data_IF_717168653050
#
_entry.id   IF_717168653050
#
_cell.length_a   1.000
_cell.length_b   1.000
_cell.length_c   1.000
_cell.angle_alpha   90.00
_cell.angle_beta   90.00
_cell.angle_gamma   90.00
#
_symmetry.space_group_name_H-M   'P 1'
#
loop_
_entity.id
_entity.type
_entity.pdbx_description
1 polymer ?
#
# COMPACT_ATOMS: atom_id res chain seq x y z
N UNK A 1 -59.12 44.09 -11.05
CA UNK A 1 -58.51 43.39 -11.30
C UNK A 1 -59.77 41.83 -10.80
N UNK A 2 -60.12 41.31 -11.59
CA UNK A 2 -59.97 39.70 -12.40
C UNK A 2 -59.16 39.23 -11.15
N UNK A 3 -59.26 38.25 -10.55
CA UNK A 3 -61.00 37.08 -10.84
C UNK A 3 -60.47 35.55 -9.48
N UNK A 4 -61.43 35.55 -8.93
CA UNK A 4 -61.44 34.25 -8.64
C UNK A 4 -60.83 33.26 -8.44
N UNK A 5 -61.16 32.46 -7.07
CA UNK A 5 -61.99 31.35 -7.20
C UNK A 5 -62.11 30.44 -5.76
N UNK A 6 -62.96 30.34 -5.19
CA UNK A 6 -63.70 30.09 -3.74
C UNK A 6 -63.51 28.10 -4.23
N UNK A 7 -63.45 27.67 -3.00
CA UNK A 7 -64.10 26.13 -2.57
C UNK A 7 -63.94 25.53 -1.38
N UNK A 8 -64.92 25.71 -0.54
CA UNK A 8 -65.60 24.71 0.20
C UNK A 8 -64.81 23.19 -0.36
N UNK A 9 -65.75 22.10 1.18
CA UNK A 9 -67.15 21.86 1.55
C UNK A 9 -66.62 21.32 3.33
N UNK A 10 -67.44 21.69 4.20
CA UNK A 10 -67.33 20.98 5.38
C UNK A 10 -68.86 19.83 5.37
N UNK A 11 -68.68 18.88 4.95
CA UNK A 11 -70.01 18.06 4.64
C UNK A 11 -70.18 16.97 6.29
N UNK A 12 -71.07 17.41 6.97
CA UNK A 12 -71.58 16.57 7.88
C UNK A 12 -71.63 14.87 8.41
N UNK A 13 -71.34 14.11 9.39
CA UNK A 13 -70.90 12.93 9.54
C UNK A 13 -72.71 12.38 9.13
N UNK A 14 -72.83 10.98 8.58
CA UNK A 14 -74.01 10.52 8.64
C UNK A 14 -73.53 8.93 8.93
N UNK A 15 -73.29 9.02 10.52
CA UNK A 15 -73.04 7.57 10.97
C UNK A 15 -73.71 6.09 10.42
N UNK A 16 -73.25 4.96 10.07
CA UNK A 16 -73.72 3.74 9.74
C UNK A 16 -73.31 3.08 10.88
N UNK A 17 -73.50 2.31 11.71
CA UNK A 17 -73.83 1.60 13.09
C UNK A 17 -72.89 0.26 12.12
N UNK A 18 -71.52 0.61 12.64
CA UNK A 18 -70.69 -1.06 12.22
C UNK A 18 -70.35 -1.91 13.18
N UNK A 19 -70.90 -2.92 13.68
CA UNK A 19 -70.23 -3.90 14.55
C UNK A 19 -68.91 -3.86 15.39
N UNK A 20 -69.57 -4.18 16.87
CA UNK A 20 -68.02 -4.02 17.67
C UNK A 20 -67.11 -5.25 17.45
N UNK A 21 -65.98 -4.99 16.75
CA UNK A 21 -64.75 -5.88 16.84
C UNK A 21 -64.25 -5.02 17.95
N UNK A 22 -64.22 -6.09 19.11
CA UNK A 22 -63.05 -5.57 20.16
C UNK A 22 -61.63 -5.01 19.81
N UNK A 23 -60.92 -4.36 20.58
CA UNK A 23 -59.42 -4.23 20.22
C UNK A 23 -59.15 -5.34 19.76
N UNK A 24 -58.24 -5.43 18.44
CA UNK A 24 -57.92 -6.38 18.00
C UNK A 24 -56.22 -6.22 18.75
N UNK A 25 -56.22 -6.93 19.51
CA UNK A 25 -54.90 -7.51 20.49
C UNK A 25 -53.63 -7.95 18.66
N UNK A 26 -53.06 -6.36 18.29
CA UNK A 26 -51.91 -6.79 17.43
C UNK A 26 -51.35 -7.94 18.31
N UNK A 27 -50.93 -8.99 17.18
CA UNK A 27 -49.90 -10.20 17.69
C UNK A 27 -48.21 -8.89 17.59
N UNK A 28 -48.10 -8.30 18.42
CA UNK A 28 -46.32 -8.14 18.06
C UNK A 28 -45.72 -9.26 17.69
N UNK A 29 -45.17 -10.01 16.31
CA UNK A 29 -44.42 -10.86 17.02
C UNK A 29 -43.05 -10.82 17.73
N UNK A 30 -41.81 -11.45 18.43
CA UNK A 30 -41.43 -11.32 19.26
C UNK A 30 -40.31 -11.09 18.20
N UNK A 31 -39.44 -9.63 18.27
CA UNK A 31 -38.31 -9.36 17.99
C UNK A 31 -37.16 -10.43 18.40
N UNK A 32 -36.86 -11.43 17.47
CA UNK A 32 -35.96 -12.21 17.75
C UNK A 32 -34.68 -11.00 17.67
N UNK A 33 -34.07 -11.37 18.75
CA UNK A 33 -32.85 -10.24 18.85
C UNK A 33 -32.16 -11.09 18.46
N UNK A 34 -31.32 -10.95 17.57
CA UNK A 34 -30.28 -11.85 16.63
C UNK A 34 -28.98 -11.49 17.85
N UNK A 35 -28.22 -12.35 18.12
CA UNK A 35 -27.18 -12.70 18.96
C UNK A 35 -26.35 -11.62 18.55
N UNK A 36 -26.05 -11.04 19.67
CA UNK A 36 -24.84 -10.23 19.44
C UNK A 36 -23.22 -10.92 18.74
N UNK A 37 -22.94 -11.03 17.81
CA UNK A 37 -21.64 -11.59 17.41
C UNK A 37 -21.14 -10.93 18.09
N UNK A 38 -20.12 -11.19 19.10
CA UNK A 38 -18.32 -10.48 19.59
C UNK A 38 -17.70 -10.15 18.46
N UNK A 39 -17.73 -8.98 18.41
CA UNK A 39 -16.56 -8.25 17.45
C UNK A 39 -15.30 -8.74 18.57
N UNK A 40 -14.16 -9.55 17.14
CA UNK A 40 -13.07 -9.81 17.30
C UNK A 40 -12.46 -8.51 17.62
N UNK A 41 -11.27 -8.51 18.84
CA UNK A 41 -10.93 -7.19 19.20
C UNK A 41 -10.18 -6.86 17.73
N UNK A 42 -10.26 -5.76 17.55
CA UNK A 42 -9.19 -4.95 16.19
C UNK A 42 -7.74 -5.49 16.25
N UNK A 43 -7.38 -5.82 15.44
CA UNK A 43 -5.43 -6.34 15.98
C UNK A 43 -5.28 -5.04 16.48
N UNK A 44 -4.13 -5.12 17.50
CA UNK A 44 -3.77 -3.75 17.89
C UNK A 44 -2.93 -3.22 16.88
N UNK A 45 -2.36 -3.99 15.89
CA UNK A 45 -1.33 -3.25 14.92
C UNK A 45 -1.96 -4.19 13.94
N UNK A 46 -2.64 -3.52 12.64
CA UNK A 46 -3.21 -4.04 11.62
C UNK A 46 -2.11 -3.83 10.02
N UNK A 47 -1.67 -4.52 10.05
CA UNK A 47 -0.97 -4.19 8.33
C UNK A 47 -1.72 -4.05 6.93
N UNK A 48 -2.98 -4.43 7.24
CA UNK A 48 -3.99 -4.07 6.47
C UNK A 48 -4.19 -3.09 5.82
N UNK A 49 -4.53 -2.45 4.42
CA UNK A 49 -4.46 -1.29 3.95
C UNK A 49 -3.23 -0.48 2.99
N UNK A 50 -3.64 0.94 2.69
CA UNK A 50 -2.53 1.22 2.21
C UNK A 50 -1.72 1.88 3.09
N UNK A 51 0.06 1.96 2.55
CA UNK A 51 0.79 2.71 3.34
C UNK A 51 1.88 3.74 2.49
N UNK A 52 2.37 4.64 3.14
CA UNK A 52 3.32 5.85 2.03
C UNK A 52 3.96 5.92 3.33
N UNK A 53 5.31 5.75 2.41
CA UNK A 53 6.54 6.61 3.17
C UNK A 53 7.94 6.79 2.57
N UNK A 54 8.60 7.18 3.12
CA UNK A 54 10.34 7.10 2.84
C UNK A 54 10.98 6.20 3.18
N UNK A 55 12.26 6.32 2.37
CA UNK A 55 13.22 5.45 2.99
C UNK A 55 14.57 6.23 2.40
N UNK A 56 15.72 6.27 3.47
CA UNK A 56 16.79 6.29 3.18
C UNK A 56 17.96 5.12 3.55
N UNK A 57 19.09 4.89 2.70
CA UNK A 57 19.74 3.85 2.35
C UNK A 57 21.43 4.10 1.72
N UNK A 58 21.41 3.37 1.52
CA UNK A 58 23.60 2.59 0.98
C UNK A 58 23.07 1.83 -0.38
N UNK A 59 23.41 2.49 -1.30
CA UNK A 59 23.68 1.14 -2.36
C UNK A 59 25.15 1.13 -2.59
N UNK A 60 25.42 -0.09 -3.09
CA UNK A 60 26.46 0.03 -3.31
C UNK A 60 26.48 -0.87 -5.01
N UNK A 61 27.42 -0.62 -5.95
CA UNK A 61 26.94 -1.42 -7.59
C UNK A 61 28.22 -1.96 -7.77
N UNK A 62 28.08 -3.04 -7.96
CA UNK A 62 29.42 -3.95 -8.38
C UNK A 62 29.33 -4.41 -9.60
N UNK A 63 30.41 -4.34 -10.72
CA UNK A 63 30.51 -4.08 -12.18
C UNK A 63 31.85 -5.41 -12.48
N UNK A 64 31.48 -5.82 -13.34
CA UNK A 64 32.37 -6.88 -13.75
C UNK A 64 33.99 -6.03 -14.14
N UNK A 65 34.09 -4.68 -14.60
CA UNK A 65 35.06 -3.48 -14.71
C UNK A 65 35.71 -3.61 -12.99
N UNK A 66 36.20 -3.27 -12.88
CA UNK A 66 36.71 -2.61 -11.29
C UNK A 66 36.83 -1.00 -11.62
N UNK A 67 36.97 -0.71 -12.37
CA UNK A 67 36.93 1.16 -12.58
C UNK A 67 35.60 1.62 -12.82
N UNK A 68 34.27 0.63 -12.42
CA UNK A 68 32.60 0.95 -12.72
C UNK A 68 32.28 0.67 -11.19
N UNK A 69 32.78 1.13 -10.06
CA UNK A 69 32.72 0.67 -8.73
C UNK A 69 31.85 2.02 -8.41
N UNK A 70 30.89 1.86 -7.38
CA UNK A 70 30.24 3.11 -7.20
C UNK A 70 29.25 2.46 -5.51
N UNK A 71 29.77 3.52 -4.53
CA UNK A 71 29.01 3.39 -3.26
C UNK A 71 28.11 4.85 -3.06
N UNK A 72 27.21 5.04 -2.63
CA UNK A 72 26.56 6.11 -2.02
C UNK A 72 25.14 6.27 -1.10
N UNK A 73 25.18 7.18 -0.57
CA UNK A 73 23.74 7.31 -0.21
C UNK A 73 22.46 7.42 -0.59
N UNK A 74 21.47 6.61 -0.54
CA UNK A 74 20.18 6.61 -1.22
C UNK A 74 18.75 7.34 -0.70
N UNK A 75 18.03 7.80 -1.04
CA UNK A 75 16.68 8.06 -0.53
C UNK A 75 15.92 8.43 -1.54
N UNK A 76 14.38 7.76 -0.94
CA UNK A 76 13.53 7.55 -1.29
C UNK A 76 11.92 7.56 -0.85
N UNK A 77 11.14 7.33 -1.74
CA UNK A 77 9.74 6.96 -1.66
C UNK A 77 9.38 6.05 -1.65
N UNK A 78 8.05 5.54 -0.81
CA UNK A 78 7.86 3.51 -1.14
C UNK A 78 6.15 4.04 -0.72
N UNK A 79 5.25 3.32 -1.45
CA UNK A 79 4.02 3.03 -1.13
C UNK A 79 3.72 1.30 -1.67
N UNK A 80 2.54 0.80 -0.24
CA UNK A 80 2.37 -0.61 -0.59
C UNK A 80 0.35 -0.79 -0.17
N UNK A 81 0.30 -1.48 -0.94
CA UNK A 81 -1.34 -1.79 -0.63
C UNK A 81 -1.04 -3.51 -0.24
N UNK A 82 -1.17 -3.72 1.54
CA UNK A 82 -1.32 -5.30 1.68
C UNK A 82 -2.71 -5.78 2.38
N UNK A 83 -2.48 -7.02 2.63
CA UNK A 83 -3.67 -7.66 2.98
C UNK A 83 -3.37 -8.50 4.53
N UNK A 84 -3.15 -8.07 5.32
CA UNK A 84 -3.20 -9.45 6.42
C UNK A 84 -4.33 -10.19 6.74
N UNK A 85 -3.68 -11.61 6.43
CA UNK A 85 -4.54 -12.82 6.50
C UNK A 85 -4.48 -13.53 7.33
N UNK A 86 -3.94 -12.96 8.55
CA UNK A 86 -3.94 -13.30 10.12
C UNK A 86 -2.53 -13.67 10.36
N UNK A 87 -1.99 -14.49 9.91
CA UNK A 87 -0.60 -14.79 10.01
C UNK A 87 0.32 -14.20 9.11
N UNK A 88 -0.19 -14.56 7.55
CA UNK A 88 0.85 -14.12 7.03
C UNK A 88 -0.13 -12.56 5.71
N UNK A 89 0.85 -11.64 5.51
CA UNK A 89 0.66 -10.47 5.03
C UNK A 89 1.03 -10.47 3.09
N UNK A 90 0.16 -10.45 2.37
CA UNK A 90 0.38 -10.44 1.24
C UNK A 90 0.16 -9.01 0.46
N UNK A 91 1.04 -8.50 -0.06
CA UNK A 91 1.06 -7.21 -0.97
C UNK A 91 1.49 -6.82 -2.32
N UNK A 92 1.47 -5.39 -2.22
CA UNK A 92 2.40 -5.08 -3.55
C UNK A 92 2.95 -3.76 -3.49
N UNK A 93 3.66 -3.20 -4.17
CA UNK A 93 3.88 -1.78 -3.67
C UNK A 93 4.96 -1.23 -5.23
N UNK A 94 5.10 -0.05 -5.02
CA UNK A 94 5.99 0.27 -5.63
C UNK A 94 7.32 1.28 -4.98
N UNK A 95 8.16 1.49 -5.07
CA UNK A 95 9.38 2.27 -4.46
C UNK A 95 10.39 2.76 -5.55
N UNK A 96 10.73 4.24 -5.20
CA UNK A 96 11.79 4.90 -6.00
C UNK A 96 12.36 5.41 -5.32
N UNK A 97 13.89 5.32 -5.21
CA UNK A 97 15.00 5.79 -4.98
C UNK A 97 15.86 6.48 -5.83
N UNK A 98 15.66 7.79 -5.51
CA UNK A 98 16.55 9.21 -5.89
C UNK A 98 17.94 8.28 -5.47
N UNK A 99 18.70 9.22 -6.56
CA UNK A 99 20.30 9.01 -5.96
C UNK A 99 20.74 9.57 -6.80
N UNK A 100 22.02 10.01 -6.10
CA UNK A 100 22.96 11.04 -6.51
C UNK A 100 24.43 10.67 -7.09
N UNK A 101 24.61 9.42 -7.63
CA UNK A 101 25.93 8.74 -7.36
C UNK A 101 26.43 8.83 -8.77
N UNK A 102 27.37 9.47 -8.32
CA UNK A 102 28.57 10.37 -9.93
C UNK A 102 29.59 9.01 -9.86
N UNK A 103 29.14 8.39 -11.26
CA UNK A 103 29.93 7.46 -11.98
C UNK A 103 31.38 7.72 -12.72
N UNK A 104 32.22 8.21 -12.05
CA UNK A 104 33.46 8.74 -12.21
C UNK A 104 33.63 9.63 -13.74
N UNK A 105 32.86 10.73 -13.81
CA UNK A 105 32.52 11.79 -15.29
C UNK A 105 32.14 10.46 -16.30
N UNK A 106 31.50 9.92 -16.12
CA UNK A 106 31.16 8.84 -17.28
C UNK A 106 29.46 8.62 -17.41
N UNK A 107 29.10 8.83 -16.14
CA UNK A 107 27.55 8.76 -16.10
C UNK A 107 27.10 9.05 -14.73
N UNK A 108 25.68 9.71 -14.68
CA UNK A 108 25.03 9.81 -13.37
C UNK A 108 23.37 8.76 -13.05
N UNK A 109 23.74 7.83 -12.39
CA UNK A 109 22.86 7.44 -11.67
C UNK A 109 21.82 7.89 -11.15
N UNK A 110 20.27 8.32 -11.61
CA UNK A 110 19.66 9.00 -11.24
C UNK A 110 18.44 8.43 -10.52
N UNK A 111 17.90 7.41 -11.01
CA UNK A 111 17.46 6.38 -9.75
C UNK A 111 17.06 5.26 -10.24
N UNK A 112 16.51 4.30 -8.84
CA UNK A 112 15.90 3.35 -9.41
C UNK A 112 14.29 2.98 -8.69
N UNK A 113 13.78 2.86 -9.56
CA UNK A 113 12.60 2.36 -9.64
C UNK A 113 12.55 1.04 -8.97
N UNK A 114 11.15 0.35 -8.33
CA UNK A 114 10.68 -0.88 -7.67
C UNK A 114 9.24 -1.04 -7.99
N UNK A 115 8.84 -2.65 -8.81
CA UNK A 115 7.82 -2.76 -8.50
C UNK A 115 7.95 -4.19 -8.55
N UNK A 116 6.99 -4.96 -7.34
CA UNK A 116 6.94 -6.25 -7.06
C UNK A 116 5.94 -6.33 -6.18
N UNK A 117 5.16 -7.96 -5.98
CA UNK A 117 4.62 -8.39 -4.97
C UNK A 117 5.50 -8.26 -3.53
N UNK A 118 4.67 -8.36 -2.59
CA UNK A 118 5.52 -8.81 -1.36
C UNK A 118 4.83 -9.50 -0.59
N UNK A 119 5.26 -10.64 0.05
CA UNK A 119 4.90 -11.55 1.80
C UNK A 119 5.61 -11.44 2.55
N UNK A 120 5.00 -11.30 3.93
CA UNK A 120 5.23 -11.21 4.87
C UNK A 120 4.70 -12.27 6.51
N UNK A 121 5.62 -12.23 7.07
CA UNK A 121 4.73 -12.77 8.44
C UNK A 121 4.66 -12.24 9.81
N UNK A 122 2.96 -12.43 9.82
CA UNK A 122 3.17 -11.35 11.45
C UNK A 122 3.45 -12.20 12.75
N UNK A 123 4.37 -11.25 13.01
CA UNK A 123 4.77 -11.35 14.34
C UNK A 123 4.03 -10.56 15.75
N UNK A 124 2.87 -10.54 15.25
CA UNK A 124 2.20 -9.02 16.14
C UNK A 124 2.23 -7.62 15.77
N UNK A 125 3.67 -6.83 16.24
CA UNK A 125 3.75 -5.81 16.25
C UNK A 125 4.99 -5.96 14.71
N UNK A 126 5.70 -6.70 14.40
CA UNK A 126 6.48 -6.54 13.12
C UNK A 126 6.31 -7.66 12.61
N UNK A 127 6.56 -7.09 11.45
CA UNK A 127 6.26 -8.14 9.78
C UNK A 127 7.54 -8.47 9.50
N UNK A 128 8.11 -9.22 9.13
CA UNK A 128 9.49 -10.41 8.39
C UNK A 128 8.85 -10.30 7.25
N UNK A 129 9.28 -9.52 6.13
CA UNK A 129 8.61 -10.21 4.49
C UNK A 129 10.24 -9.97 3.53
N UNK A 130 9.59 -10.92 2.54
CA UNK A 130 10.58 -10.71 0.91
C UNK A 130 9.81 -10.22 -0.18
N UNK A 131 10.21 -9.52 -0.74
CA UNK A 131 9.55 -9.00 -1.77
C UNK A 131 10.66 -9.64 -2.87
N UNK A 132 9.58 -9.35 -4.47
CA UNK A 132 11.00 -9.04 -5.61
C UNK A 132 10.04 -8.88 -6.80
N UNK A 133 10.12 -8.42 -7.58
CA UNK A 133 10.00 -8.03 -9.00
C UNK A 133 10.30 -7.38 -10.18
N UNK A 134 10.06 -6.29 -10.19
CA UNK A 134 10.80 -5.74 -11.67
C UNK A 134 11.25 -4.37 -10.88
N UNK A 135 12.85 -4.48 -11.29
CA UNK A 135 13.72 -2.90 -11.66
C UNK A 135 13.89 -2.37 -12.58
N UNK A 136 14.04 -0.92 -12.52
CA UNK A 136 13.94 -0.33 -13.54
C UNK A 136 15.27 0.77 -13.13
N UNK A 137 16.65 0.59 -13.73
CA UNK A 137 17.48 2.09 -13.61
C UNK A 137 17.36 2.93 -14.33
N UNK A 138 17.42 4.67 -13.85
CA UNK A 138 17.24 5.85 -14.89
C UNK A 138 18.62 6.19 -14.73
N UNK A 139 18.97 6.69 -15.63
CA UNK A 139 20.47 7.46 -16.33
C UNK A 139 20.10 8.55 -17.00
N UNK A 140 20.83 9.92 -16.90
CA UNK A 140 20.62 10.94 -17.59
C UNK A 140 21.12 10.65 -18.58
N UNK A 141 22.35 9.56 -19.45
CA UNK A 141 22.84 10.25 -20.56
C UNK A 141 22.00 8.70 -22.01
N UNK A 142 21.91 9.50 -22.59
CA UNK A 142 21.54 8.62 -23.76
C UNK A 142 22.49 7.65 -24.38
N UNK A 143 23.54 7.67 -24.17
CA UNK A 143 24.35 6.99 -24.12
C UNK A 143 24.42 5.42 -24.02
N UNK A 144 24.11 4.94 -22.26
CA UNK A 144 24.06 3.93 -22.03
C UNK A 144 22.49 3.60 -21.71
N UNK A 145 21.99 4.09 -21.39
CA UNK A 145 19.98 3.74 -21.65
C UNK A 145 19.17 3.32 -20.53
N UNK A 146 18.37 3.11 -20.75
CA UNK A 146 17.19 2.32 -19.49
C UNK A 146 17.28 1.12 -19.21
N UNK A 147 17.69 0.77 -18.34
CA UNK A 147 18.17 -0.74 -17.73
C UNK A 147 16.56 -1.60 -17.05
N UNK A 148 16.77 -2.77 -17.68
CA UNK A 148 15.11 -2.71 -17.18
C UNK A 148 15.93 -4.60 -16.39
N UNK A 149 15.48 -4.62 -15.18
CA UNK A 149 16.27 -5.83 -14.34
C UNK A 149 15.22 -6.46 -13.44
N UNK A 150 15.30 -7.33 -12.63
CA UNK A 150 14.50 -8.03 -11.31
C UNK A 150 15.70 -7.54 -9.84
N UNK A 151 14.45 -7.42 -9.17
CA UNK A 151 15.15 -7.54 -7.49
C UNK A 151 14.32 -8.49 -6.72
N UNK A 152 15.13 -8.81 -5.99
CA UNK A 152 14.42 -9.61 -4.94
C UNK A 152 15.17 -8.47 -3.62
N UNK A 153 14.45 -8.79 -2.39
CA UNK A 153 14.26 -7.84 -1.16
C UNK A 153 13.89 -9.10 0.16
N UNK A 154 14.73 -8.93 1.17
CA UNK A 154 13.77 -8.88 2.22
C UNK A 154 13.94 -7.87 3.72
N UNK A 155 13.46 -7.54 4.12
CA UNK A 155 13.12 -6.54 5.15
C UNK A 155 12.08 -7.46 6.58
N UNK A 156 12.37 -6.37 7.21
CA UNK A 156 11.33 -6.08 8.62
C UNK A 156 10.82 -4.61 8.85
N UNK A 157 9.74 -4.76 8.98
CA UNK A 157 8.46 -3.41 9.18
C UNK A 157 7.92 -4.13 10.57
N UNK A 158 8.14 -2.71 11.59
CA UNK A 158 7.76 -2.83 12.91
C UNK A 158 6.83 -1.66 13.38
N UNK A 159 5.72 -1.49 13.83
CA UNK A 159 5.13 -0.17 14.56
C UNK A 159 5.33 0.47 15.41
N UNK A 160 5.62 1.93 15.38
CA UNK A 160 6.25 2.33 16.07
C UNK A 160 5.23 2.72 17.32
N UNK A 161 4.07 3.44 16.70
CA UNK A 161 2.59 3.86 16.74
C UNK A 161 1.51 2.94 16.12
N UNK A 162 0.25 3.23 16.51
CA UNK A 162 -1.06 2.94 15.76
C UNK A 162 -0.83 3.09 14.47
N UNK A 163 0.04 3.90 13.64
CA UNK A 163 -0.22 4.18 12.04
C UNK A 163 1.04 4.17 11.81
N UNK A 164 2.62 4.38 12.32
CA UNK A 164 3.06 4.83 11.81
C UNK A 164 4.45 3.16 11.97
N UNK A 165 4.91 2.71 11.06
CA UNK A 165 5.92 2.15 11.34
C UNK A 165 7.71 1.85 10.72
N UNK A 166 8.55 1.56 11.58
CA UNK A 166 9.69 1.66 10.75
C UNK A 166 10.09 0.25 10.54
N UNK A 167 10.85 0.07 9.71
CA UNK A 167 11.86 -0.62 8.90
C UNK A 167 13.38 -0.99 8.57
N UNK A 168 13.67 -1.90 7.77
CA UNK A 168 15.22 -1.77 7.81
C UNK A 168 14.82 -3.26 6.15
N UNK A 169 15.38 -3.09 5.59
CA UNK A 169 15.27 -3.37 3.84
C UNK A 169 16.88 -4.01 3.54
N UNK A 170 16.86 -5.25 2.74
CA UNK A 170 17.93 -5.19 1.81
C UNK A 170 17.52 -5.69 0.78
N UNK A 171 17.83 -4.90 -0.52
CA UNK A 171 17.51 -5.08 -1.57
C UNK A 171 18.93 -6.12 -2.67
N UNK A 172 18.22 -6.65 -3.35
CA UNK A 172 19.46 -7.35 -4.58
C UNK A 172 18.84 -6.71 -5.81
N UNK A 173 19.59 -6.56 -6.53
CA UNK A 173 19.24 -6.24 -8.05
C UNK A 173 20.09 -6.84 -9.03
N UNK A 174 19.48 -7.57 -10.39
CA UNK A 174 20.07 -8.15 -11.36
C UNK A 174 19.98 -7.50 -12.35
N UNK A 175 20.75 -6.75 -13.13
CA UNK A 175 20.12 -5.89 -14.33
C UNK A 175 21.48 -6.84 -15.59
N UNK A 176 20.44 -7.66 -16.67
CA UNK A 176 21.10 -8.41 -17.87
C UNK A 176 20.95 -7.45 -19.30
N UNK A 177 20.67 -6.76 -19.52
CA UNK A 177 20.53 -5.90 -20.30
C UNK A 177 20.97 -4.50 -20.78
N UNK A 178 22.20 -3.67 -20.50
CA UNK A 178 22.33 -2.83 -21.20
C UNK A 178 22.56 -2.66 -22.45
N UNK A 179 22.20 -1.75 -23.64
CA UNK A 179 22.46 -1.36 -24.73
C UNK A 179 24.30 -1.53 -25.07
N UNK A 180 24.73 -1.43 -24.46
CA UNK A 180 26.70 -2.01 -24.85
C UNK A 180 26.59 -3.56 -24.28
N UNK A 181 26.93 -3.73 -25.08
CA UNK A 181 27.70 -5.45 -24.95
C UNK A 181 27.73 -6.16 -23.78
N UNK A 182 26.93 -6.75 -23.48
CA UNK A 182 26.98 -8.05 -21.98
C UNK A 182 27.90 -7.70 -20.99
N UNK A 183 27.06 -6.34 -20.73
CA UNK A 183 27.29 -6.40 -18.87
C UNK A 183 26.65 -6.79 -17.98
N UNK A 184 26.93 -7.41 -17.23
CA UNK A 184 26.03 -7.23 -16.02
C UNK A 184 26.26 -6.71 -15.07
N UNK A 185 25.01 -6.48 -14.18
CA UNK A 185 25.35 -5.59 -13.20
C UNK A 185 24.73 -6.10 -11.94
N UNK A 186 25.12 -6.14 -10.65
CA UNK A 186 24.88 -6.46 -9.63
C UNK A 186 24.52 -4.87 -8.84
N UNK A 187 24.04 -4.89 -8.04
CA UNK A 187 23.82 -3.74 -7.30
C UNK A 187 22.82 -4.32 -5.84
N UNK A 188 23.62 -3.92 -4.87
CA UNK A 188 22.77 -4.25 -3.06
C UNK A 188 23.10 -3.02 -2.71
N UNK A 189 21.14 -3.17 -2.21
CA UNK A 189 20.98 -1.83 -1.28
C UNK A 189 20.71 -1.98 -0.35
N UNK A 190 21.28 -1.58 0.97
CA UNK A 190 20.36 -1.37 2.28
C UNK A 190 19.65 -0.10 2.54
N UNK A 191 18.66 -0.56 3.14
CA UNK A 191 17.73 1.26 3.50
C UNK A 191 17.18 0.77 5.02
N UNK A 192 16.81 2.05 5.63
CA UNK A 192 16.00 1.92 6.62
C UNK A 192 14.98 2.82 6.32
N UNK A 193 13.53 2.08 6.34
CA UNK A 193 12.29 3.30 5.78
C UNK A 193 11.19 3.27 7.26
N UNK A 194 10.30 4.17 7.30
CA UNK A 194 9.33 5.22 8.12
C UNK A 194 8.78 4.89 6.69
N UNK A 195 7.13 4.59 7.58
CA UNK A 195 5.36 4.14 6.42
C UNK A 195 5.04 5.06 7.46
N UNK A 196 3.92 5.57 6.77
CA UNK A 196 2.12 5.89 7.49
C UNK A 196 1.73 4.73 6.67
N UNK A 197 0.59 4.13 7.50
CA UNK A 197 -0.36 3.53 7.16
C UNK A 197 -1.94 4.13 7.43
N UNK A 198 -2.60 3.69 6.38
CA UNK A 198 -4.45 4.19 6.88
C UNK A 198 -5.33 3.60 6.95
#
# INVERSE_FOLDING_TARGET
MKRILVITTALAATATAGFAAGPTETYQEPTVQQPIVPADPAPLYDFSGFSLGGQLGYGNIETEDPDLEGDGATYGVRGYYDYDLGNVIVGGGLQYDATDIDLDDAATADGVLRAGPRVGYDLGRTMVYGQGGYAKAFTDEDAVGDSNGYYVGLGTETFLTESITAGAEVNYHEFSDFDADDLEADATTASVTLNYRF
#
